data_IF_627880143600
#
_entry.id   IF_627880143600
#
_cell.length_a   1.000
_cell.length_b   1.000
_cell.length_c   1.000
_cell.angle_alpha   90.00
_cell.angle_beta   90.00
_cell.angle_gamma   90.00
#
_symmetry.space_group_name_H-M   'P 1'
#
loop_
_entity.id
_entity.type
_entity.pdbx_description
1 polymer ?
#
# COMPACT_ATOMS: atom_id res chain seq x y z
N UNK A 1 -1.61 28.23 -52.11
CA UNK A 1 -1.24 27.92 -51.33
C UNK A 1 -2.36 28.03 -50.05
N UNK A 2 -2.81 26.58 -49.70
CA UNK A 2 -3.88 25.75 -48.80
C UNK A 2 -3.43 25.75 -46.94
N UNK A 3 -4.55 27.07 -47.04
CA UNK A 3 -4.45 27.51 -45.45
C UNK A 3 -4.93 26.30 -44.37
N UNK A 4 -3.72 25.71 -43.96
CA UNK A 4 -4.83 25.06 -42.42
C UNK A 4 -4.89 25.52 -41.25
N UNK A 5 -6.30 25.46 -40.97
CA UNK A 5 -6.90 26.11 -39.95
C UNK A 5 -6.67 25.23 -39.06
N UNK A 6 -5.66 25.44 -38.14
CA UNK A 6 -4.92 24.82 -36.56
C UNK A 6 -6.41 24.76 -35.78
N UNK A 7 -6.88 23.68 -35.89
CA UNK A 7 -8.62 24.10 -34.90
C UNK A 7 -7.77 23.61 -33.25
N UNK A 8 -7.95 25.01 -32.35
CA UNK A 8 -8.01 24.76 -30.81
C UNK A 8 -8.87 23.59 -30.51
N UNK A 9 -8.50 22.59 -30.16
CA UNK A 9 -9.63 21.96 -28.50
C UNK A 9 -9.96 23.41 -27.86
N UNK A 10 -10.72 23.92 -28.30
CA UNK A 10 -11.86 24.80 -27.05
C UNK A 10 -12.54 23.76 -26.10
N UNK A 11 -12.20 23.96 -24.74
CA UNK A 11 -13.05 23.22 -24.15
C UNK A 11 -14.34 24.31 -23.55
N UNK A 12 -15.46 23.51 -23.77
CA UNK A 12 -16.46 23.89 -23.10
C UNK A 12 -15.84 23.97 -20.81
N UNK A 13 -16.70 25.27 -20.93
CA UNK A 13 -16.81 25.55 -19.49
C UNK A 13 -17.39 24.64 -18.48
N UNK A 14 -18.84 23.86 -18.96
CA UNK A 14 -19.09 22.74 -18.72
C UNK A 14 -18.53 21.44 -18.65
N UNK A 15 -17.32 21.34 -19.14
CA UNK A 15 -16.57 20.45 -19.37
C UNK A 15 -15.41 20.49 -18.44
N UNK A 16 -14.57 21.59 -18.29
CA UNK A 16 -13.92 21.80 -16.88
C UNK A 16 -14.51 21.40 -15.77
N UNK A 17 -15.75 22.06 -15.15
CA UNK A 17 -16.75 22.00 -14.31
C UNK A 17 -16.78 20.68 -13.63
N UNK A 18 -17.56 19.91 -14.89
CA UNK A 18 -17.71 18.41 -14.60
C UNK A 18 -16.27 17.46 -14.45
N UNK A 19 -15.46 18.40 -14.79
CA UNK A 19 -13.76 17.49 -14.31
C UNK A 19 -13.79 18.05 -13.48
N UNK A 20 -13.72 19.17 -12.83
CA UNK A 20 -13.25 19.92 -11.24
C UNK A 20 -14.50 18.77 -9.73
N UNK A 21 -15.51 19.40 -10.68
CA UNK A 21 -16.42 18.03 -9.44
C UNK A 21 -16.06 16.82 -9.44
N UNK A 22 -16.22 16.03 -10.68
CA UNK A 22 -15.42 14.38 -10.71
C UNK A 22 -14.26 14.26 -9.92
N UNK A 23 -13.19 15.36 -9.45
CA UNK A 23 -12.12 15.55 -9.28
C UNK A 23 -12.08 15.20 -7.07
N UNK A 24 -13.19 16.14 -7.75
CA UNK A 24 -13.50 16.37 -6.08
C UNK A 24 -14.18 15.27 -5.15
N UNK A 25 -15.26 14.84 -5.96
CA UNK A 25 -15.93 13.60 -5.39
C UNK A 25 -15.11 12.31 -5.48
N UNK A 26 -13.78 12.38 -6.53
CA UNK A 26 -13.20 11.22 -6.28
C UNK A 26 -12.68 11.70 -4.93
N UNK A 27 -11.55 12.38 -4.57
CA UNK A 27 -10.83 12.57 -3.33
C UNK A 27 -11.93 12.86 -1.99
N UNK A 28 -12.88 13.19 -2.21
CA UNK A 28 -14.31 13.15 -0.87
C UNK A 28 -14.50 11.60 -0.70
N UNK A 29 -14.89 10.67 -1.59
CA UNK A 29 -15.00 9.58 -1.67
C UNK A 29 -13.64 8.40 -0.75
N UNK A 30 -12.25 9.09 -1.69
CA UNK A 30 -11.26 8.24 -1.27
C UNK A 30 -11.02 8.63 0.37
N UNK A 31 -11.71 9.93 0.74
CA UNK A 31 -11.00 10.44 2.23
C UNK A 31 -11.80 9.27 3.12
N UNK A 32 -13.45 9.06 2.86
CA UNK A 32 -13.96 8.69 3.53
C UNK A 32 -13.52 7.33 3.38
N UNK A 33 -13.35 6.43 2.60
CA UNK A 33 -12.96 5.28 2.30
C UNK A 33 -11.55 5.12 3.43
N UNK A 34 -10.62 6.23 3.46
CA UNK A 34 -9.43 5.72 3.99
C UNK A 34 -9.16 5.73 5.87
N UNK A 35 -10.68 6.66 6.25
CA UNK A 35 -10.91 6.74 7.36
C UNK A 35 -12.04 5.86 8.07
N UNK A 36 -12.65 4.94 7.07
CA UNK A 36 -13.43 3.84 7.26
C UNK A 36 -13.14 2.77 7.58
N UNK A 37 -11.98 2.76 6.84
CA UNK A 37 -11.25 1.23 6.30
C UNK A 37 -10.40 0.79 7.02
N UNK A 38 -9.86 1.97 8.21
CA UNK A 38 -8.24 1.88 9.03
C UNK A 38 -7.39 1.77 7.98
N UNK A 39 -6.29 1.98 9.03
CA UNK A 39 -4.93 2.79 8.34
C UNK A 39 -4.32 1.79 7.58
N UNK A 40 -4.17 0.19 7.74
CA UNK A 40 -3.68 -0.75 7.42
C UNK A 40 -4.34 -1.58 6.35
N UNK A 41 -3.86 -2.33 5.38
CA UNK A 41 -3.86 -3.03 4.17
C UNK A 41 -4.74 -4.55 5.03
N UNK A 42 -5.54 -4.95 4.01
CA UNK A 42 -6.17 -6.08 4.91
C UNK A 42 -5.96 -7.40 4.48
N UNK A 43 -4.10 -7.56 3.96
CA UNK A 43 -3.38 -8.04 4.14
C UNK A 43 -2.39 -8.35 5.72
N UNK A 44 -2.64 -6.93 6.36
CA UNK A 44 -1.97 -7.17 7.41
C UNK A 44 -3.17 -7.81 8.88
N UNK A 45 -3.69 -7.77 8.41
CA UNK A 45 -4.76 -8.49 9.87
C UNK A 45 -4.45 -9.87 9.05
N UNK A 46 -4.33 -10.26 8.34
CA UNK A 46 -4.26 -11.98 8.05
C UNK A 46 -3.03 -12.42 8.07
N UNK A 47 -2.04 -11.87 8.19
CA UNK A 47 -0.61 -12.37 8.52
C UNK A 47 -0.25 -12.25 10.22
N UNK A 48 -0.11 -13.37 10.39
CA UNK A 48 0.14 -13.64 11.80
C UNK A 48 1.68 -13.66 11.85
N UNK A 49 2.59 -13.59 13.37
CA UNK A 49 3.82 -14.25 13.23
C UNK A 49 3.69 -15.59 13.73
N UNK A 50 4.88 -15.79 13.10
CA UNK A 50 5.35 -17.77 13.46
C UNK A 50 4.64 -18.58 12.55
N UNK A 51 3.68 -17.88 11.45
CA UNK A 51 3.56 -18.46 10.34
C UNK A 51 4.51 -19.05 9.59
N UNK A 52 4.25 -20.06 8.22
CA UNK A 52 5.41 -20.29 7.68
C UNK A 52 5.36 -19.42 6.22
N UNK A 53 6.58 -19.16 5.86
CA UNK A 53 6.86 -18.69 5.00
C UNK A 53 5.64 -19.00 3.53
N UNK A 54 5.63 -19.96 3.23
CA UNK A 54 4.19 -20.89 2.26
C UNK A 54 2.69 -20.03 2.68
N UNK A 55 2.46 -19.72 3.65
CA UNK A 55 0.83 -19.40 3.99
C UNK A 55 1.54 -18.04 3.62
N UNK A 56 2.31 -17.43 4.23
CA UNK A 56 2.17 -16.21 4.10
C UNK A 56 2.46 -15.59 2.36
N UNK A 57 3.28 -16.21 2.02
CA UNK A 57 3.33 -16.19 0.36
C UNK A 57 1.84 -16.51 -0.10
N UNK A 58 1.10 -17.21 0.16
CA UNK A 58 -0.29 -17.46 0.06
C UNK A 58 -1.19 -16.04 0.25
N UNK A 59 -0.92 -15.59 1.13
CA UNK A 59 -1.53 -14.51 1.50
C UNK A 59 -1.48 -12.99 0.73
N UNK A 60 0.26 -12.57 0.67
CA UNK A 60 0.55 -11.84 0.29
C UNK A 60 0.61 -11.93 -1.24
N UNK A 61 1.03 -12.88 -1.78
CA UNK A 61 1.28 -13.12 -3.37
C UNK A 61 3.13 -13.19 -3.39
N UNK A 62 3.42 -12.84 -4.41
CA UNK A 62 4.79 -12.62 -4.69
C UNK A 62 5.49 -11.37 -4.83
N UNK A 63 6.69 -10.99 -4.06
CA UNK A 63 6.94 -9.53 -3.94
C UNK A 63 6.95 -9.23 -5.15
N UNK A 64 6.57 -7.71 -4.87
CA UNK A 64 6.26 -6.70 -6.67
C UNK A 64 7.32 -5.60 -6.49
N UNK A 65 8.36 -6.03 -5.13
CA UNK A 65 9.51 -4.76 -5.49
C UNK A 65 10.53 -5.04 -4.15
N UNK A 66 12.02 -4.17 -4.60
CA UNK A 66 13.29 -4.68 -2.99
C UNK A 66 13.18 -3.12 -2.50
N UNK A 67 13.68 -3.38 -1.34
CA UNK A 67 14.04 -2.42 -0.44
C UNK A 67 15.66 -2.13 -1.17
N UNK A 68 15.15 -0.30 -1.53
CA UNK A 68 16.60 0.20 -2.19
C UNK A 68 18.11 -0.14 -1.58
N UNK A 69 18.02 -0.53 -0.20
CA UNK A 69 18.95 -0.05 0.82
C UNK A 69 19.67 -1.57 1.22
N UNK A 70 18.38 -2.56 0.94
CA UNK A 70 18.84 -4.06 2.20
C UNK A 70 18.55 -5.20 1.30
N UNK A 71 17.86 -4.57 -0.17
CA UNK A 71 17.88 -5.82 -1.24
C UNK A 71 16.34 -6.84 -1.01
N UNK A 72 16.02 -6.07 0.37
CA UNK A 72 15.39 -7.41 0.69
C UNK A 72 13.69 -6.90 0.29
N UNK A 73 12.73 -8.52 -0.15
CA UNK A 73 11.66 -8.19 -0.90
C UNK A 73 10.90 -7.21 -0.09
N UNK A 74 9.99 -6.86 -1.08
CA UNK A 74 8.85 -6.07 -0.72
C UNK A 74 7.70 -6.21 -1.49
N UNK A 75 6.62 -6.06 -0.82
CA UNK A 75 5.19 -6.08 -1.10
C UNK A 75 4.98 -4.57 -0.91
N UNK A 76 4.87 -4.12 -2.77
CA UNK A 76 4.05 -2.93 -2.67
C UNK A 76 2.36 -2.95 -3.15
N UNK A 77 1.60 -2.74 -2.45
CA UNK A 77 0.10 -2.65 -1.97
C UNK A 77 -0.60 -1.37 -2.81
N UNK A 78 -1.05 -1.05 -3.80
CA UNK A 78 -1.35 0.18 -4.25
C UNK A 78 -2.64 0.61 -3.85
N UNK A 79 -2.63 1.73 -2.79
CA UNK A 79 -4.07 2.48 -2.40
C UNK A 79 -4.33 3.86 -2.63
N UNK A 80 -5.87 4.09 -3.00
CA UNK A 80 -6.16 5.50 -3.50
C UNK A 80 -5.45 6.54 -3.57
N UNK A 81 -4.99 6.86 -2.09
CA UNK A 81 -4.60 7.80 -1.66
C UNK A 81 -2.72 7.57 -1.56
N UNK A 82 -2.28 6.50 -2.40
CA UNK A 82 -0.71 6.26 -2.11
C UNK A 82 -0.49 4.83 -2.35
N UNK A 83 0.73 4.47 -0.74
CA UNK A 83 0.74 3.00 -1.59
C UNK A 83 1.00 2.25 -0.20
N UNK A 84 1.15 1.14 0.06
CA UNK A 84 1.84 0.13 1.13
C UNK A 84 3.30 -0.34 0.44
N UNK A 85 4.40 -0.17 1.25
CA UNK A 85 5.26 -1.22 1.57
C UNK A 85 5.35 -1.88 2.76
N UNK A 86 4.62 -3.50 2.50
CA UNK A 86 5.20 -4.32 2.93
C UNK A 86 6.61 -5.24 2.96
N UNK A 87 7.20 -5.41 4.68
CA UNK A 87 8.03 -6.35 4.39
C UNK A 87 8.28 -7.04 5.13
N UNK A 88 8.88 -8.78 5.04
CA UNK A 88 8.81 -9.60 6.07
C UNK A 88 9.98 -10.50 6.20
N UNK A 89 10.63 -10.57 7.49
CA UNK A 89 11.32 -11.14 8.20
C UNK A 89 11.61 -12.60 8.05
N UNK A 90 11.96 -13.81 7.62
CA UNK A 90 11.87 -15.03 8.10
C UNK A 90 12.89 -16.05 9.15
N UNK A 91 12.85 -16.15 10.26
CA UNK A 91 13.64 -17.01 11.03
C UNK A 91 14.59 -18.75 9.86
N UNK A 92 15.29 -18.59 10.71
CA UNK A 92 15.96 -20.16 9.57
C UNK A 92 15.17 -21.48 10.05
N UNK A 93 14.12 -21.42 10.59
CA UNK A 93 12.91 -22.03 10.04
C UNK A 93 11.60 -21.74 9.93
N UNK A 94 12.06 -20.70 8.29
CA UNK A 94 11.13 -20.15 7.54
C UNK A 94 10.17 -19.86 7.88
N UNK A 95 9.78 -19.32 9.02
CA UNK A 95 8.38 -18.75 9.96
C UNK A 95 8.43 -17.33 9.79
N UNK A 96 7.31 -16.60 9.53
CA UNK A 96 7.51 -15.40 9.96
C UNK A 96 8.13 -14.60 11.26
N UNK A 97 8.86 -14.21 11.66
CA UNK A 97 9.56 -13.25 12.58
C UNK A 97 9.15 -11.58 12.97
N UNK A 98 9.43 -11.35 12.01
CA UNK A 98 8.97 -9.90 11.72
C UNK A 98 7.92 -9.25 10.27
N UNK A 99 6.95 -8.38 10.56
CA UNK A 99 6.13 -8.19 9.56
C UNK A 99 6.25 -6.59 9.61
N UNK A 100 6.92 -5.54 8.87
CA UNK A 100 6.22 -4.07 8.98
C UNK A 100 5.48 -3.48 8.09
N UNK A 101 4.70 -3.14 8.25
CA UNK A 101 4.21 -2.15 6.51
C UNK A 101 4.40 -0.62 6.91
N UNK A 102 5.15 0.16 6.05
CA UNK A 102 4.99 1.58 5.87
C UNK A 102 4.12 1.87 4.99
N UNK A 103 2.94 2.91 5.34
CA UNK A 103 2.71 3.82 4.31
C UNK A 103 2.51 5.15 4.23
N UNK A 104 2.39 5.01 2.73
CA UNK A 104 3.18 6.69 2.30
C UNK A 104 1.51 7.50 1.57
N UNK A 105 0.82 8.27 2.22
CA UNK A 105 -0.04 8.80 1.71
C UNK A 105 -0.17 10.48 1.68
N UNK A 106 -0.12 10.85 0.72
CA UNK A 106 0.35 12.37 0.36
C UNK A 106 1.65 12.77 0.92
N UNK A 107 1.89 13.96 2.13
CA UNK A 107 2.64 14.27 2.10
C UNK A 107 3.49 12.98 3.73
N UNK A 108 2.25 12.32 4.22
CA UNK A 108 2.32 11.35 5.53
C UNK A 108 3.05 9.98 5.28
N UNK A 109 3.86 9.34 6.28
CA UNK A 109 4.34 8.30 6.44
C UNK A 109 4.18 8.07 7.82
N UNK A 110 3.44 6.35 7.34
CA UNK A 110 2.98 5.75 8.75
C UNK A 110 3.66 4.69 9.04
N UNK A 111 3.99 3.84 10.01
CA UNK A 111 4.63 2.62 10.42
C UNK A 111 3.83 1.75 11.53
N UNK A 112 4.19 0.95 10.70
CA UNK A 112 3.45 -0.32 11.41
C UNK A 112 4.32 -1.86 11.62
N UNK A 113 4.69 -2.13 12.66
CA UNK A 113 5.48 -3.22 12.88
C UNK A 113 4.90 -4.46 13.87
N UNK A 114 5.15 -5.76 13.81
CA UNK A 114 4.72 -6.77 14.25
C UNK A 114 6.12 -7.67 14.21
N UNK A 115 6.67 -7.81 15.70
CA UNK A 115 7.70 -8.85 16.04
C UNK A 115 7.51 -9.48 16.74
N UNK A 116 8.12 -10.85 16.68
CA UNK A 116 8.31 -12.61 17.63
C UNK A 116 8.92 -11.46 18.78
N UNK A 117 8.57 -11.36 19.85
CA UNK A 117 9.52 -11.20 21.16
C UNK A 117 9.81 -13.20 22.05
N UNK A 118 10.71 -13.38 21.46
CA UNK A 118 11.54 -14.61 22.75
C UNK A 118 10.97 -13.84 24.65
N UNK A 119 9.73 -14.09 24.69
CA UNK A 119 9.17 -14.79 25.76
C UNK A 119 9.97 -16.16 26.51
N UNK A 120 11.12 -15.92 27.14
CA UNK A 120 11.32 -17.20 27.41
C UNK A 120 10.28 -17.64 28.60
N UNK A 121 9.88 -18.52 28.12
CA UNK A 121 9.08 -19.66 29.24
C UNK A 121 9.77 -19.70 29.96
N UNK A 122 9.68 -19.62 31.15
CA UNK A 122 9.95 -20.09 32.73
C UNK A 122 9.54 -21.08 32.87
N UNK A 123 10.18 -22.18 32.23
CA UNK A 123 9.98 -23.48 33.24
C UNK A 123 9.76 -23.77 34.76
N UNK A 124 9.12 -23.19 35.33
CA UNK A 124 8.51 -23.10 36.77
C UNK A 124 8.27 -24.95 36.88
#
# INVERSE_FOLDING_TARGET
MTLQTKRSKQWSVTNMVCRAIGCLLILFFSSVVYFSSGPTPPVWDKITLCMTRREFMSIAGEPSAQHWKTDSDLWRIPHLLGWYELGAWFSEDDRVETVTITCYIGSETYFWKQRMTTRSISME
#
